data_IF_529170630113
#
_entry.id   IF_529170630113
#
_cell.length_a   1.000
_cell.length_b   1.000
_cell.length_c   1.000
_cell.angle_alpha   90.00
_cell.angle_beta   90.00
_cell.angle_gamma   90.00
#
_symmetry.space_group_name_H-M   'P 1'
#
loop_
_entity.id
_entity.type
_entity.pdbx_description
1 polymer ?
#
# COMPACT_ATOMS: atom_id res chain seq x y z
N UNK A 1 17.03 -10.23 29.87
CA UNK A 1 15.35 -9.76 29.99
C UNK A 1 16.29 -8.40 28.57
N UNK A 2 15.88 -8.34 27.51
CA UNK A 2 16.14 -7.70 26.22
C UNK A 2 14.84 -6.74 26.14
N UNK A 3 15.36 -5.40 26.06
CA UNK A 3 13.92 -4.47 25.37
C UNK A 3 14.45 -3.92 24.71
N UNK A 4 13.57 -3.66 23.80
CA UNK A 4 13.59 -3.12 22.31
C UNK A 4 12.40 -1.96 22.12
N UNK A 5 13.66 -0.83 21.70
CA UNK A 5 12.71 0.41 21.03
C UNK A 5 13.07 1.11 20.00
N UNK A 6 11.88 1.67 19.68
CA UNK A 6 11.83 2.24 17.99
C UNK A 6 10.87 3.17 17.68
N UNK A 7 10.73 4.11 17.43
CA UNK A 7 9.94 4.90 16.27
C UNK A 7 8.73 4.45 15.47
N UNK A 8 9.03 3.57 14.59
CA UNK A 8 8.28 2.56 13.67
C UNK A 8 8.35 0.90 14.53
N UNK A 9 7.51 0.48 13.84
CA UNK A 9 6.80 -0.96 14.34
C UNK A 9 7.43 -1.91 13.79
N UNK A 10 7.66 -1.56 12.32
CA UNK A 10 8.17 -2.25 10.91
C UNK A 10 9.71 -2.66 11.05
N UNK A 11 10.23 -1.48 12.09
CA UNK A 11 11.97 -1.68 11.63
C UNK A 11 12.22 -2.77 13.19
N UNK A 12 11.46 -2.96 14.35
CA UNK A 12 11.77 -3.45 15.48
C UNK A 12 11.57 -5.49 14.40
N UNK A 13 10.87 -5.51 13.74
CA UNK A 13 11.11 -6.61 13.05
C UNK A 13 12.42 -7.94 12.70
N UNK A 14 13.21 -6.78 12.33
CA UNK A 14 13.94 -7.21 11.47
C UNK A 14 15.27 -7.62 12.91
N UNK A 15 15.41 -7.01 13.62
CA UNK A 15 16.15 -6.89 14.65
C UNK A 15 15.71 -8.37 15.75
N UNK A 16 14.49 -8.33 16.14
CA UNK A 16 13.82 -9.73 16.49
C UNK A 16 14.14 -11.02 15.82
N UNK A 17 13.78 -10.76 14.44
CA UNK A 17 14.29 -12.15 13.70
C UNK A 17 15.58 -12.14 13.90
N UNK A 18 16.26 -11.56 13.20
CA UNK A 18 18.05 -11.92 13.61
C UNK A 18 18.50 -12.25 14.89
N UNK A 19 17.99 -11.81 15.70
CA UNK A 19 18.31 -11.49 17.45
C UNK A 19 17.90 -13.58 17.47
N UNK A 20 16.90 -13.40 17.40
CA UNK A 20 16.19 -15.39 17.43
C UNK A 20 16.67 -16.17 17.03
N UNK A 21 17.28 -15.92 15.20
CA UNK A 21 17.80 -16.79 14.62
C UNK A 21 19.61 -16.91 14.89
N UNK A 22 20.16 -16.09 15.39
CA UNK A 22 21.22 -15.98 15.68
C UNK A 22 21.46 -16.62 17.16
N UNK A 23 20.99 -16.43 17.98
CA UNK A 23 20.59 -16.75 19.24
C UNK A 23 20.41 -18.60 19.38
N UNK A 24 19.37 -18.66 18.48
CA UNK A 24 18.71 -20.47 17.86
C UNK A 24 19.89 -21.03 17.59
N UNK A 25 20.96 -20.61 16.80
CA UNK A 25 22.08 -21.57 16.69
C UNK A 25 22.89 -21.87 17.31
N UNK A 26 22.84 -20.91 18.42
CA UNK A 26 24.11 -21.08 19.91
C UNK A 26 23.81 -21.37 20.58
N UNK A 27 22.84 -21.39 20.92
CA UNK A 27 21.94 -22.38 22.47
C UNK A 27 20.59 -22.47 22.42
N UNK A 28 20.60 -23.88 22.53
CA UNK A 28 19.04 -23.76 23.04
C UNK A 28 18.22 -23.07 24.33
N UNK A 29 17.98 -21.99 23.37
CA UNK A 29 17.04 -20.93 24.52
C UNK A 29 15.25 -20.90 24.44
N UNK A 30 14.43 -21.09 25.33
CA UNK A 30 13.52 -20.83 25.05
C UNK A 30 12.85 -19.14 24.97
N UNK A 31 12.41 -18.54 24.40
CA UNK A 31 12.45 -16.88 24.22
C UNK A 31 10.51 -17.01 24.99
N UNK A 32 10.73 -16.11 25.39
CA UNK A 32 9.25 -15.60 26.21
C UNK A 32 9.01 -13.92 25.78
N UNK A 33 7.81 -13.93 25.55
CA UNK A 33 7.36 -12.60 24.98
C UNK A 33 6.13 -12.24 26.36
N UNK A 34 6.72 -11.36 27.59
CA UNK A 34 5.78 -11.18 28.58
C UNK A 34 4.50 -9.98 28.37
N UNK A 35 4.98 -8.84 27.06
CA UNK A 35 4.34 -7.72 26.94
C UNK A 35 3.41 -7.98 26.25
N UNK A 36 1.87 -6.83 26.19
CA UNK A 36 0.84 -7.14 25.42
C UNK A 36 1.35 -7.38 24.08
N UNK A 37 0.61 -7.76 22.95
CA UNK A 37 0.98 -7.44 21.73
C UNK A 37 0.66 -6.23 21.40
N UNK A 38 1.74 -5.35 20.13
CA UNK A 38 1.36 -3.93 20.06
C UNK A 38 -0.14 -3.96 18.67
N UNK A 39 -1.34 -4.75 19.17
CA UNK A 39 -2.36 -4.65 17.97
C UNK A 39 -2.72 -2.73 17.40
N UNK A 40 -2.18 -1.95 18.55
CA UNK A 40 -3.00 -0.76 18.24
C UNK A 40 -2.43 -0.20 17.10
N UNK A 41 -0.70 -0.32 17.31
CA UNK A 41 0.22 0.43 16.30
C UNK A 41 -0.01 -0.74 14.67
N UNK A 42 -0.39 -1.77 14.70
CA UNK A 42 -0.34 -2.40 13.79
C UNK A 42 -1.91 -2.10 13.24
N UNK A 43 -3.06 -1.59 13.52
CA UNK A 43 -4.09 -1.63 13.12
C UNK A 43 -4.13 0.13 12.32
N UNK A 44 -3.50 1.08 13.18
CA UNK A 44 -3.70 1.96 12.61
C UNK A 44 -2.32 2.19 11.93
N UNK A 45 -1.53 1.46 11.11
CA UNK A 45 -0.88 1.01 9.96
C UNK A 45 -1.77 0.57 8.91
N UNK A 46 -3.09 -0.51 9.41
CA UNK A 46 -3.86 -0.75 8.46
C UNK A 46 -4.33 0.19 8.20
N UNK A 47 -5.15 0.84 8.98
CA UNK A 47 -5.65 1.90 8.97
C UNK A 47 -5.22 2.87 7.26
N UNK A 48 -4.64 3.53 7.76
CA UNK A 48 -3.49 4.33 6.81
C UNK A 48 -2.78 3.86 5.73
N UNK A 49 -2.72 2.55 5.64
CA UNK A 49 -2.76 1.99 4.24
C UNK A 49 -3.91 1.58 3.40
N UNK A 50 -5.21 1.30 4.23
CA UNK A 50 -6.35 1.46 3.29
C UNK A 50 -6.60 3.15 2.91
N UNK A 51 -6.34 3.99 3.94
CA UNK A 51 -6.37 5.24 3.39
C UNK A 51 -5.72 5.92 2.44
N UNK A 52 -4.73 5.40 2.00
CA UNK A 52 -3.78 5.74 1.03
C UNK A 52 -4.25 5.33 -0.66
N UNK A 53 -4.61 4.07 0.07
CA UNK A 53 -5.61 3.27 -1.23
C UNK A 53 -7.04 3.85 -2.08
N UNK A 54 -7.22 4.53 -1.24
CA UNK A 54 -8.62 5.03 -1.17
C UNK A 54 -7.97 6.40 -2.05
N UNK A 55 -7.36 7.04 -1.77
CA UNK A 55 -6.69 8.50 -2.07
C UNK A 55 -6.11 7.97 -3.78
N UNK A 56 -5.34 7.31 -3.58
CA UNK A 56 -5.00 6.49 -5.18
C UNK A 56 -5.95 6.50 -6.21
N UNK A 57 -6.16 5.87 -5.84
CA UNK A 57 -7.92 5.70 -6.42
C UNK A 57 -9.04 6.89 -6.97
N UNK A 58 -9.25 7.52 -5.55
CA UNK A 58 -9.96 9.13 -6.16
C UNK A 58 -8.77 9.98 -6.90
N UNK A 59 -7.60 10.09 -7.25
CA UNK A 59 -7.01 10.71 -7.92
C UNK A 59 -6.96 10.13 -9.20
N UNK A 60 -6.81 8.63 -9.35
CA UNK A 60 -7.07 8.09 -10.81
C UNK A 60 -8.29 8.09 -11.49
N UNK A 61 -9.10 8.42 -10.69
CA UNK A 61 -10.56 8.32 -11.47
C UNK A 61 -10.95 10.12 -11.80
N UNK A 62 -10.05 10.96 -11.06
CA UNK A 62 -10.19 11.96 -11.69
C UNK A 62 -9.17 12.64 -12.58
N UNK A 63 -8.56 11.67 -12.84
CA UNK A 63 -7.30 11.26 -13.86
C UNK A 63 -7.65 11.20 -15.47
N UNK A 64 -8.98 9.92 -15.12
CA UNK A 64 -9.34 9.66 -16.23
C UNK A 64 -10.73 10.59 -16.92
N UNK A 65 -11.43 11.24 -15.88
CA UNK A 65 -12.25 12.34 -15.95
C UNK A 65 -11.52 13.40 -17.15
N UNK A 66 -10.62 13.80 -15.99
CA UNK A 66 -10.10 15.13 -17.28
C UNK A 66 -9.04 14.62 -18.15
N UNK A 67 -8.99 13.47 -18.69
CA UNK A 67 -8.24 12.95 -19.74
C UNK A 67 -8.81 12.58 -20.47
N UNK A 68 -10.67 12.34 -20.43
CA UNK A 68 -11.63 12.33 -21.24
C UNK A 68 -11.75 13.93 -21.55
N UNK A 69 -12.02 14.75 -20.82
CA UNK A 69 -11.98 15.96 -21.56
C UNK A 69 -11.15 16.73 -21.98
N UNK A 70 -9.94 16.78 -21.54
CA UNK A 70 -8.80 17.42 -22.78
C UNK A 70 -8.82 16.48 -24.02
N UNK A 71 -8.93 15.23 -24.21
CA UNK A 71 -9.30 14.75 -25.61
C UNK A 71 -10.50 15.46 -26.08
N UNK A 72 -11.93 15.75 -25.55
CA UNK A 72 -12.88 16.23 -26.00
C UNK A 72 -12.33 17.75 -26.58
N UNK A 73 -11.91 18.17 -25.42
CA UNK A 73 -10.82 19.93 -26.34
C UNK A 73 -10.28 19.49 -27.46
N UNK A 74 -9.53 18.75 -27.64
CA UNK A 74 -8.53 18.39 -29.01
C UNK A 74 -9.39 17.71 -30.00
N UNK A 75 -10.63 17.56 -29.75
CA UNK A 75 -11.46 17.36 -30.97
C UNK A 75 -11.91 18.21 -31.48
N UNK A 76 -12.64 18.89 -30.68
CA UNK A 76 -13.32 20.34 -30.81
C UNK A 76 -11.71 21.17 -31.56
N UNK A 77 -10.58 21.47 -31.39
CA UNK A 77 -9.84 22.17 -31.52
C UNK A 77 -10.09 21.94 -33.33
N UNK A 78 -9.58 20.64 -33.04
CA UNK A 78 -9.30 20.02 -34.04
C UNK A 78 -10.05 19.91 -35.71
N UNK A 79 -11.56 19.72 -35.01
CA UNK A 79 -12.55 20.41 -35.89
C UNK A 79 -12.39 21.61 -36.32
N UNK A 80 -12.64 22.96 -35.57
CA UNK A 80 -12.51 24.07 -35.89
C UNK A 80 -11.61 24.48 -36.74
N UNK A 81 -9.94 24.01 -36.51
CA UNK A 81 -8.91 24.17 -37.52
C UNK A 81 -9.53 23.58 -38.58
N UNK A 82 -10.28 23.03 -39.18
CA UNK A 82 -11.11 22.42 -40.52
C UNK A 82 -12.10 23.46 -41.07
N UNK A 83 -12.38 24.78 -40.17
CA UNK A 83 -13.59 25.12 -40.79
C UNK A 83 -12.68 26.51 -41.41
N UNK A 84 -12.97 27.15 -42.43
CA UNK A 84 -12.65 28.26 -42.72
C UNK A 84 -12.47 29.87 -42.16
N UNK A 85 -13.59 29.21 -40.98
CA UNK A 85 -14.10 30.87 -40.52
C UNK A 85 -13.40 31.19 -39.43
N UNK A 86 -13.36 32.73 -39.46
CA UNK A 86 -12.18 33.54 -38.44
C UNK A 86 -12.91 33.06 -37.03
N UNK A 87 -13.14 32.48 -36.02
CA UNK A 87 -13.62 32.68 -34.55
C UNK A 87 -12.59 32.37 -34.12
N UNK A 88 -12.42 33.52 -32.48
CA UNK A 88 -11.44 33.69 -31.67
C UNK A 88 -11.44 32.21 -30.80
N UNK A 89 -9.91 31.70 -31.44
CA UNK A 89 -9.81 30.12 -30.72
C UNK A 89 -9.11 30.49 -29.35
N UNK A 90 -8.69 31.63 -28.60
CA UNK A 90 -8.20 31.47 -27.74
C UNK A 90 -8.95 31.50 -26.90
N UNK A 91 -10.02 31.29 -26.23
CA UNK A 91 -10.94 30.56 -25.11
C UNK A 91 -10.28 28.99 -24.94
N UNK A 92 -10.28 28.46 -26.16
CA UNK A 92 -10.00 27.08 -26.46
C UNK A 92 -8.76 26.36 -26.23
N UNK A 93 -8.34 27.25 -26.88
CA UNK A 93 -6.21 26.82 -26.53
C UNK A 93 -5.85 27.34 -24.70
N UNK A 94 -6.85 28.28 -24.20
CA UNK A 94 -6.34 28.51 -22.97
C UNK A 94 -7.01 27.45 -21.92
N UNK A 95 -8.17 27.08 -22.48
CA UNK A 95 -8.70 25.68 -21.51
C UNK A 95 -8.25 24.12 -21.97
N UNK A 96 -7.40 24.27 -23.04
CA UNK A 96 -6.38 22.92 -23.58
C UNK A 96 -4.85 23.23 -22.45
N UNK A 97 -5.03 24.06 -22.57
CA UNK A 97 -3.35 24.72 -21.68
C UNK A 97 -3.90 23.91 -20.06
N UNK A 98 -4.40 24.84 -19.48
CA UNK A 98 -5.46 24.61 -17.80
C UNK A 98 -5.38 23.17 -18.15
N UNK A 99 -6.37 22.47 -18.69
CA UNK A 99 -6.44 21.70 -18.70
C UNK A 99 -5.28 20.25 -18.53
N UNK A 100 -4.08 21.27 -19.50
CA UNK A 100 -2.99 19.72 -19.62
C UNK A 100 -1.92 20.27 -18.11
N UNK A 101 -2.10 21.20 -17.78
CA UNK A 101 -1.47 21.52 -16.24
C UNK A 101 -2.06 20.70 -15.38
N UNK A 102 -3.65 20.70 -15.56
CA UNK A 102 -4.30 20.06 -14.31
C UNK A 102 -3.75 17.97 -14.40
N UNK A 103 -3.88 17.76 -15.41
CA UNK A 103 -2.83 16.58 -15.53
C UNK A 103 -2.05 16.28 -15.51
N UNK A 104 -1.04 17.14 -15.23
CA UNK A 104 0.78 17.03 -14.84
C UNK A 104 0.44 16.89 -13.46
N UNK A 105 -0.17 17.91 -12.65
CA UNK A 105 -0.44 18.06 -11.63
C UNK A 105 -1.09 16.63 -10.43
N UNK A 106 -2.36 16.44 -11.41
CA UNK A 106 -3.14 14.73 -10.85
C UNK A 106 -1.86 13.96 -11.20
N UNK A 107 -1.52 13.71 -11.83
CA UNK A 107 -0.10 12.56 -12.63
C UNK A 107 1.21 12.64 -11.58
N UNK A 108 1.46 13.77 -11.09
CA UNK A 108 2.55 14.16 -9.92
C UNK A 108 2.03 13.70 -8.95
N UNK A 109 0.85 13.92 -8.80
CA UNK A 109 0.05 13.40 -7.50
C UNK A 109 -0.07 11.83 -7.25
N UNK A 110 -0.91 11.78 -8.11
CA UNK A 110 -0.48 9.73 -8.54
C UNK A 110 0.49 9.14 -7.86
N UNK A 111 1.52 9.63 -8.34
CA UNK A 111 3.07 9.08 -8.51
C UNK A 111 3.44 9.21 -6.68
N UNK A 112 3.19 10.21 -6.24
CA UNK A 112 3.25 10.54 -4.92
C UNK A 112 2.47 9.18 -3.78
N UNK A 113 1.52 9.42 -4.48
CA UNK A 113 0.40 8.63 -3.59
C UNK A 113 0.72 6.98 -3.67
N UNK A 114 1.09 6.77 -4.86
CA UNK A 114 1.35 5.48 -5.07
C UNK A 114 2.75 5.36 -4.37
N UNK A 115 4.10 5.83 -4.42
CA UNK A 115 5.06 5.99 -3.58
C UNK A 115 4.73 5.73 -2.40
N UNK A 116 3.96 6.26 -1.67
CA UNK A 116 3.79 6.07 -0.34
C UNK A 116 3.28 4.95 0.06
N UNK A 117 1.83 4.78 -0.35
CA UNK A 117 0.96 3.12 -0.52
C UNK A 117 2.31 2.36 -0.59
N UNK A 118 2.95 2.22 -1.17
CA UNK A 118 4.40 1.45 -1.82
C UNK A 118 5.30 1.10 -0.49
N UNK A 119 5.42 2.25 0.33
CA UNK A 119 6.36 2.30 1.87
C UNK A 119 5.19 1.73 2.32
N UNK A 120 4.41 2.28 2.89
CA UNK A 120 3.34 1.71 3.94
C UNK A 120 2.84 0.20 3.55
N UNK A 121 2.88 0.10 2.66
CA UNK A 121 2.68 -1.46 2.28
C UNK A 121 3.78 -2.42 2.45
N UNK A 122 5.07 -2.10 1.91
CA UNK A 122 6.50 -2.54 3.01
C UNK A 122 6.25 -2.39 4.45
N UNK A 123 6.13 -1.45 5.01
CA UNK A 123 6.09 -1.34 6.63
C UNK A 123 4.93 -2.14 7.00
N UNK A 124 3.49 -2.35 6.28
CA UNK A 124 2.19 -3.47 6.97
C UNK A 124 2.93 -4.73 6.42
N UNK A 125 4.08 -5.45 5.94
CA UNK A 125 4.42 -6.11 5.33
C UNK A 125 5.11 -6.65 6.79
N UNK A 126 6.42 -5.82 7.25
CA UNK A 126 7.00 -6.10 8.41
C UNK A 126 6.48 -5.92 9.49
N UNK A 127 5.63 -5.37 9.92
CA UNK A 127 4.29 -5.77 10.82
C UNK A 127 3.71 -6.59 11.14
N UNK A 128 3.16 -7.10 10.01
CA UNK A 128 2.21 -8.30 9.98
C UNK A 128 3.55 -9.62 10.55
N UNK A 129 5.00 -9.57 10.09
CA UNK A 129 5.64 -10.79 10.11
C UNK A 129 5.85 -10.26 11.90
N UNK A 130 6.20 -9.32 12.04
CA UNK A 130 6.28 -9.24 13.86
C UNK A 130 5.56 -9.58 14.67
N UNK A 131 4.28 -9.07 14.45
CA UNK A 131 2.95 -9.56 15.00
C UNK A 131 2.92 -11.30 14.93
N UNK A 132 2.67 -11.79 13.48
CA UNK A 132 3.10 -13.64 13.74
C UNK A 132 4.46 -13.90 14.41
N UNK A 133 5.38 -13.20 14.25
CA UNK A 133 6.80 -13.43 15.50
C UNK A 133 6.47 -13.97 16.71
N UNK A 134 5.56 -12.29 17.33
CA UNK A 134 5.29 -12.28 18.51
C UNK A 134 4.06 -13.55 19.03
N UNK A 135 3.11 -13.55 18.13
CA UNK A 135 2.10 -14.43 18.12
C UNK A 135 3.07 -16.00 18.41
N UNK A 136 3.85 -16.27 17.74
CA UNK A 136 4.49 -17.33 17.73
C UNK A 136 5.27 -17.79 18.93
N UNK A 137 5.93 -17.06 19.92
CA UNK A 137 6.53 -16.90 20.86
C UNK A 137 6.00 -16.50 22.29
N UNK A 138 4.56 -16.19 21.95
CA UNK A 138 3.87 -15.84 23.41
C UNK A 138 2.95 -17.20 23.45
N UNK A 139 2.21 -17.18 22.57
CA UNK A 139 1.37 -19.07 22.95
C UNK A 139 2.36 -20.58 22.06
N UNK A 140 3.90 -20.84 22.18
CA UNK A 140 4.49 -21.37 21.56
C UNK A 140 3.90 -22.24 20.98
N UNK A 141 3.79 -21.62 19.44
CA UNK A 141 2.99 -22.06 18.21
C UNK A 141 3.91 -23.35 17.84
N UNK A 142 3.06 -24.51 17.59
CA UNK A 142 3.83 -25.40 16.09
C UNK A 142 4.18 -24.57 14.93
N UNK A 143 5.27 -25.29 14.01
CA UNK A 143 5.71 -24.71 12.94
C UNK A 143 4.57 -24.53 12.04
N UNK A 144 3.39 -26.30 12.19
CA UNK A 144 2.38 -26.34 11.19
C UNK A 144 1.13 -24.70 11.33
N UNK A 145 1.35 -24.45 12.80
CA UNK A 145 0.23 -23.72 13.14
C UNK A 145 1.03 -22.18 12.78
N UNK A 146 2.01 -21.77 12.45
CA UNK A 146 2.54 -20.71 11.99
C UNK A 146 2.75 -20.59 10.45
N UNK A 147 2.88 -22.22 10.03
CA UNK A 147 2.68 -21.77 8.01
C UNK A 147 0.97 -21.11 8.24
N UNK A 148 -0.02 -21.30 8.53
CA UNK A 148 -1.23 -21.45 8.87
C UNK A 148 -1.40 -19.83 9.31
N UNK A 149 -0.97 -19.62 9.98
CA UNK A 149 -0.84 -17.86 10.32
C UNK A 149 -0.69 -16.77 9.50
N UNK A 150 0.83 -17.24 8.72
CA UNK A 150 1.15 -16.77 7.89
C UNK A 150 0.52 -16.95 6.59
N UNK A 151 -0.03 -17.87 6.20
CA UNK A 151 -1.54 -18.04 5.13
C UNK A 151 -2.77 -17.32 5.19
N UNK A 152 -2.81 -16.93 6.53
CA UNK A 152 -4.19 -16.16 6.69
C UNK A 152 -3.59 -14.52 7.05
N UNK A 153 -2.61 -13.85 7.50
CA UNK A 153 -2.13 -12.87 7.43
C UNK A 153 -0.92 -12.78 6.12
N UNK A 154 -1.43 -12.91 5.11
CA UNK A 154 0.09 -13.12 4.42
C UNK A 154 0.51 -11.34 5.01
N UNK A 155 2.08 -11.57 4.30
CA UNK A 155 2.88 -10.89 4.83
C UNK A 155 3.20 -10.20 3.61
N UNK A 156 2.51 -10.67 2.30
CA UNK A 156 2.75 -10.21 1.31
C UNK A 156 1.23 -9.23 0.62
N UNK A 157 1.87 -8.08 0.68
CA UNK A 157 0.99 -6.96 0.37
C UNK A 157 1.24 -6.56 -1.02
N UNK A 158 0.31 -7.15 -1.75
CA UNK A 158 -0.06 -6.59 -3.52
C UNK A 158 -0.97 -5.51 -3.78
N UNK A 159 -0.59 -4.71 -3.58
CA UNK A 159 -0.94 -2.97 -4.34
C UNK A 159 -1.77 -3.01 -5.74
N UNK A 160 -1.36 -4.63 -6.23
CA UNK A 160 -2.08 -4.31 -7.71
C UNK A 160 -3.71 -4.22 -7.64
N UNK A 161 -4.23 -3.49 -8.60
CA UNK A 161 -5.56 -3.31 -8.09
C UNK A 161 -6.12 -4.10 -8.78
N UNK A 162 -6.07 -5.34 -9.28
CA UNK A 162 -6.43 -6.83 -9.82
C UNK A 162 -6.79 -7.50 -7.98
N UNK A 163 -7.99 -6.89 -7.41
CA UNK A 163 -8.75 -7.53 -6.43
C UNK A 163 -8.17 -9.20 -5.92
N UNK A 164 -7.68 -9.55 -5.01
CA UNK A 164 -7.08 -10.01 -4.44
C UNK A 164 -8.21 -10.86 -3.73
N UNK A 165 -8.45 -11.78 -4.82
CA UNK A 165 -9.65 -12.75 -4.48
C UNK A 165 -9.08 -13.59 -3.95
N UNK A 166 -9.48 -13.48 -2.42
CA UNK A 166 -9.25 -14.40 -1.20
C UNK A 166 -10.11 -15.58 -1.25
N UNK A 167 -9.93 -16.42 -2.10
CA UNK A 167 -10.63 -18.01 -2.58
C UNK A 167 -10.45 -19.02 -1.57
N UNK A 168 -11.38 -18.68 -0.63
CA UNK A 168 -11.21 -19.49 0.75
C UNK A 168 -11.11 -21.16 0.25
N UNK A 169 -10.27 -21.75 0.17
CA UNK A 169 -10.36 -23.29 -0.38
C UNK A 169 -10.46 -23.86 0.82
N UNK A 170 -11.88 -24.24 1.51
CA UNK A 170 -12.20 -24.77 2.23
C UNK A 170 -12.20 -26.19 1.74
N UNK A 171 -11.33 -27.06 2.71
CA UNK A 171 -10.90 -28.88 2.52
C UNK A 171 -12.72 -29.08 2.74
N UNK A 172 -13.35 -29.39 1.69
CA UNK A 172 -14.63 -30.29 1.67
C UNK A 172 -14.12 -32.10 2.93
N UNK A 173 -15.05 -31.97 3.83
CA UNK A 173 -14.85 -33.15 4.84
C UNK A 173 -15.47 -34.58 3.38
#
# INVERSE_FOLDING_TARGET
KYRFQSDSLSSIWLFCHLLIEQLSIRSTIEFEFGDPLPLNDYFLLIDHHYELRVECEQINATLDICSKQFRAIQKRLLNKFKDKTPTLLDNLDILLENTNQQILALADRYEQCRYELNRCSHDLSCATKLICLLLKISVNLSNENTQLLNAILSPVISDDNEQVKITFIFPSF
#
